data_IF_421894630836
#
_entry.id   IF_421894630836
#
_cell.length_a   1.000
_cell.length_b   1.000
_cell.length_c   1.000
_cell.angle_alpha   90.00
_cell.angle_beta   90.00
_cell.angle_gamma   90.00
#
_symmetry.space_group_name_H-M   'P 1'
#
loop_
_entity.id
_entity.type
_entity.pdbx_description
1 polymer ?
#
# COMPACT_ATOMS: atom_id res chain seq x y z
N UNK A 1 -3.50 9.08 -19.10
CA UNK A 1 -4.48 8.23 -19.32
C UNK A 1 -4.69 7.01 -18.93
N UNK A 2 -5.57 6.94 -17.65
CA UNK A 2 -5.74 6.11 -16.53
C UNK A 2 -6.22 5.03 -17.48
N UNK A 3 -6.34 3.27 -17.49
CA UNK A 3 -6.68 2.27 -18.30
C UNK A 3 -7.98 2.37 -17.74
N UNK A 4 -8.51 2.32 -16.38
CA UNK A 4 -9.58 2.00 -15.66
C UNK A 4 -10.49 3.35 -16.20
N UNK A 5 -10.05 4.40 -16.94
CA UNK A 5 -11.12 5.66 -17.78
C UNK A 5 -11.13 4.85 -18.77
N UNK A 6 -10.45 4.10 -19.37
CA UNK A 6 -10.45 3.67 -20.99
C UNK A 6 -11.79 3.00 -20.89
N UNK A 7 -11.71 2.00 -19.43
CA UNK A 7 -13.11 1.06 -19.70
C UNK A 7 -14.16 1.27 -18.95
N UNK A 8 -14.40 2.13 -18.68
CA UNK A 8 -15.39 2.97 -17.85
C UNK A 8 -15.72 2.50 -16.15
N UNK A 9 -14.47 2.12 -15.87
CA UNK A 9 -14.64 1.37 -14.60
C UNK A 9 -14.58 2.79 -13.56
N UNK A 10 -16.22 3.31 -12.33
CA UNK A 10 -16.16 4.06 -12.05
C UNK A 10 -16.21 3.53 -10.72
N UNK A 11 -16.86 2.94 -9.92
CA UNK A 11 -16.69 2.10 -9.03
C UNK A 11 -15.38 1.22 -9.26
N UNK A 12 -14.18 1.25 -8.03
CA UNK A 12 -13.38 0.25 -7.60
C UNK A 12 -13.23 0.09 -6.21
N UNK A 13 -13.26 -1.31 -5.74
CA UNK A 13 -12.42 -1.55 -4.68
C UNK A 13 -11.11 -1.82 -5.05
N UNK A 14 -10.37 -1.23 -3.76
CA UNK A 14 -9.36 -1.47 -2.83
C UNK A 14 -8.67 -2.49 -2.04
N UNK A 15 -8.17 -3.61 -2.50
CA UNK A 15 -8.36 -4.68 -1.39
C UNK A 15 -6.64 -5.05 -1.39
N UNK A 16 -6.19 -4.27 -0.28
CA UNK A 16 -4.92 -5.10 0.38
C UNK A 16 -5.21 -5.05 1.89
N UNK A 17 -3.51 -5.49 1.79
CA UNK A 17 -3.13 -5.39 3.46
C UNK A 17 -3.39 -4.37 4.02
N UNK A 18 -3.63 -3.88 5.40
CA UNK A 18 -3.71 -2.94 6.20
C UNK A 18 -2.67 -1.99 6.27
N UNK A 19 -1.58 -2.42 6.14
CA UNK A 19 -0.09 -2.17 5.95
C UNK A 19 -0.18 -1.19 4.62
N UNK A 20 -0.14 -1.99 3.68
CA UNK A 20 -0.15 -0.94 2.34
C UNK A 20 -1.55 -0.39 1.69
N UNK A 21 -2.37 -0.91 2.30
CA UNK A 21 -3.66 0.56 2.18
C UNK A 21 -3.15 1.90 1.88
N UNK A 22 -2.27 2.75 2.63
CA UNK A 22 -2.36 4.02 3.11
C UNK A 22 -1.80 4.14 1.68
N UNK A 23 -0.54 3.73 1.01
CA UNK A 23 0.68 3.95 0.06
C UNK A 23 -0.41 3.88 -0.93
N UNK A 24 -1.09 2.73 -0.95
CA UNK A 24 -1.92 2.20 -2.66
C UNK A 24 -3.03 3.63 -2.86
N UNK A 25 -3.51 3.83 -1.74
CA UNK A 25 -5.03 4.96 -1.37
C UNK A 25 -3.92 6.26 -1.82
N UNK A 26 -2.84 6.48 -1.79
CA UNK A 26 -1.85 8.04 -2.07
C UNK A 26 -1.99 8.12 -3.69
N UNK A 27 -1.41 6.70 -3.95
CA UNK A 27 -1.63 6.75 -5.45
C UNK A 27 -2.85 6.78 -6.45
N UNK A 28 -3.58 6.39 -5.70
CA UNK A 28 -5.04 6.03 -6.43
C UNK A 28 -5.24 7.34 -6.56
N UNK A 29 -5.15 8.33 -5.34
CA UNK A 29 -5.47 9.20 -5.49
C UNK A 29 -5.16 11.02 -6.47
N UNK A 30 -3.69 10.57 -6.53
CA UNK A 30 -2.57 11.47 -7.63
C UNK A 30 -2.77 10.87 -8.51
N UNK A 31 -3.36 9.55 -9.00
CA UNK A 31 -3.96 9.01 -10.30
C UNK A 31 -5.17 9.47 -10.93
N UNK A 32 -5.86 10.48 -9.66
CA UNK A 32 -7.31 10.61 -9.93
C UNK A 32 -7.87 9.45 -10.54
N UNK A 33 -8.28 8.15 -9.60
CA UNK A 33 -8.98 7.21 -9.53
C UNK A 33 -9.84 7.31 -8.14
N UNK A 34 -10.89 7.00 -8.16
CA UNK A 34 -11.62 6.99 -7.14
C UNK A 34 -11.67 5.33 -6.53
N UNK A 35 -11.36 5.18 -5.09
CA UNK A 35 -11.47 3.98 -4.92
C UNK A 35 -11.85 3.52 -3.40
N UNK A 36 -12.61 2.39 -2.79
CA UNK A 36 -12.95 2.32 -1.90
C UNK A 36 -12.20 1.38 -1.04
N UNK A 37 -11.37 1.73 -0.27
CA UNK A 37 -10.40 0.93 0.60
C UNK A 37 -11.36 -0.48 0.95
N UNK A 38 -10.88 -1.82 1.15
CA UNK A 38 -11.10 -2.78 1.61
C UNK A 38 -9.99 -3.16 2.89
N UNK A 39 -9.50 -2.75 3.85
CA UNK A 39 -8.39 -3.32 4.36
C UNK A 39 -8.48 -4.49 4.74
N UNK A 40 -7.89 -5.58 4.49
CA UNK A 40 -7.53 -6.96 5.18
C UNK A 40 -6.55 -6.97 6.08
N UNK A 41 -7.58 -7.36 7.61
CA UNK A 41 -6.57 -7.10 8.56
C UNK A 41 -4.96 -8.12 7.91
N UNK A 42 -4.04 -7.63 8.18
CA UNK A 42 -2.79 -8.36 7.92
C UNK A 42 -2.97 -9.65 9.48
N UNK A 43 -3.20 -10.37 9.19
CA UNK A 43 -2.96 -11.37 10.22
C UNK A 43 -1.75 -11.17 10.62
N UNK A 44 -1.18 -10.37 11.60
CA UNK A 44 0.40 -9.99 12.04
C UNK A 44 0.90 -11.75 12.68
N UNK A 45 1.67 -12.32 11.67
CA UNK A 45 2.34 -13.79 11.63
C UNK A 45 2.72 -13.42 13.27
N UNK A 46 2.39 -14.09 14.04
CA UNK A 46 2.34 -14.60 15.79
C UNK A 46 3.57 -14.23 16.30
N UNK A 47 3.86 -13.17 16.42
CA UNK A 47 5.67 -12.84 17.06
C UNK A 47 5.01 -13.66 17.91
N UNK A 48 6.09 -14.96 17.89
CA UNK A 48 6.33 -16.11 18.98
C UNK A 48 7.84 -16.10 19.42
N UNK A 49 8.60 -15.69 18.06
CA UNK A 49 10.25 -16.20 18.54
C UNK A 49 10.96 -14.60 18.41
N UNK A 50 11.81 -14.64 19.28
CA UNK A 50 12.92 -13.24 18.99
C UNK A 50 13.73 -13.07 17.94
N UNK A 51 14.17 -14.42 16.90
CA UNK A 51 14.71 -13.92 16.04
C UNK A 51 14.01 -13.45 14.90
N UNK A 52 12.44 -13.41 14.68
CA UNK A 52 11.74 -12.92 13.85
C UNK A 52 12.10 -11.01 13.76
N UNK A 53 12.23 -10.86 15.30
CA UNK A 53 12.04 -8.76 15.64
C UNK A 53 13.28 -8.43 14.41
N UNK A 54 14.24 -9.23 14.16
CA UNK A 54 15.56 -8.62 13.03
C UNK A 54 14.62 -8.55 11.95
N UNK A 55 14.33 -9.16 11.44
CA UNK A 55 13.03 -9.38 9.91
C UNK A 55 12.34 -8.48 9.75
N UNK A 56 12.03 -8.06 10.67
CA UNK A 56 10.81 -7.22 11.04
C UNK A 56 11.06 -5.69 10.85
N UNK A 57 12.26 -5.71 11.72
CA UNK A 57 13.07 -3.92 11.61
C UNK A 57 13.16 -4.22 9.91
N UNK A 58 14.09 -4.65 9.37
CA UNK A 58 14.36 -4.72 7.78
C UNK A 58 13.27 -4.41 6.86
N UNK A 59 11.89 -5.29 7.20
CA UNK A 59 10.24 -5.36 6.44
C UNK A 59 10.47 -3.78 6.50
N UNK A 60 10.17 -3.16 7.35
CA UNK A 60 9.73 -1.90 8.32
C UNK A 60 10.82 -0.74 7.73
N UNK A 61 12.20 -1.11 7.22
CA UNK A 61 13.09 0.06 7.11
C UNK A 61 12.88 0.29 5.80
N UNK A 62 12.44 -1.08 4.92
CA UNK A 62 12.51 -1.22 3.15
C UNK A 62 10.90 -0.54 3.10
N UNK A 63 10.51 -0.72 3.82
CA UNK A 63 8.98 0.09 3.43
C UNK A 63 8.81 1.37 3.45
N UNK A 64 9.32 2.30 4.60
CA UNK A 64 9.83 3.43 4.69
C UNK A 64 10.85 3.96 3.62
N UNK A 65 11.61 2.62 3.34
CA UNK A 65 12.87 3.87 2.15
C UNK A 65 11.85 3.67 1.28
N UNK A 66 11.06 2.66 1.22
CA UNK A 66 9.88 2.59 -0.53
C UNK A 66 9.10 3.94 -0.18
N UNK A 67 8.56 4.03 0.96
CA UNK A 67 7.35 5.59 0.77
C UNK A 67 8.43 7.16 0.66
N UNK A 68 9.48 6.98 1.48
CA UNK A 68 10.34 7.98 1.13
C UNK A 68 11.22 8.06 -0.39
N UNK A 69 11.57 6.89 -1.14
CA UNK A 69 11.89 6.86 -2.40
C UNK A 69 10.55 7.39 -3.39
N UNK A 70 9.57 6.79 -3.30
CA UNK A 70 8.35 7.28 -4.07
C UNK A 70 7.76 8.69 -3.73
N UNK A 71 7.76 9.19 -2.85
CA UNK A 71 8.03 10.73 -2.25
C UNK A 71 8.76 11.68 -3.00
N UNK A 72 10.49 11.29 -3.18
CA UNK A 72 11.18 11.80 -3.87
C UNK A 72 11.14 11.49 -5.34
N UNK A 73 10.20 10.74 -6.27
CA UNK A 73 10.37 10.41 -7.11
C UNK A 73 9.08 11.02 -7.25
N UNK A 74 7.85 11.68 -6.96
CA UNK A 74 6.54 12.33 -6.84
C UNK A 74 5.38 11.38 -7.34
N UNK A 75 5.60 10.53 -6.92
CA UNK A 75 4.36 9.55 -6.65
C UNK A 75 3.59 8.88 -5.61
N UNK A 76 4.18 9.25 -4.56
CA UNK A 76 3.03 10.01 -3.17
C UNK A 76 3.66 11.59 -2.86
#
# INVERSE_FOLDING_TARGET
>A
MTILKEQNVNNSLLVTSSYHMYRSLAICKKLGVDVYPAPVPCYEKSIFHATLRTRFILEILREYGAIVYFWFKGWI
#
